data_IF_586696474632
#
_entry.id   IF_586696474632
#
_cell.length_a   1.000
_cell.length_b   1.000
_cell.length_c   1.000
_cell.angle_alpha   90.00
_cell.angle_beta   90.00
_cell.angle_gamma   90.00
#
_symmetry.space_group_name_H-M   'P 1'
#
loop_
_entity.id
_entity.type
_entity.pdbx_description
1 polymer ?
#
# COMPACT_ATOMS: atom_id res chain seq x y z
N UNK A 1 16.32 -12.60 -2.80
CA UNK A 1 14.83 -12.42 -2.37
C UNK A 1 14.68 -11.16 -3.04
N UNK A 2 13.73 -10.21 -3.10
CA UNK A 2 13.46 -8.86 -3.75
C UNK A 2 12.37 -8.52 -2.98
N UNK A 3 12.49 -7.88 -1.91
CA UNK A 3 11.21 -6.44 -1.74
C UNK A 3 10.46 -5.55 -2.00
N UNK A 4 8.99 -5.69 -2.84
CA UNK A 4 8.63 -4.25 -3.16
C UNK A 4 7.32 -3.92 -2.65
N UNK A 5 7.66 -2.42 -1.79
CA UNK A 5 6.63 -2.02 -0.54
C UNK A 5 6.30 -1.00 -0.82
N UNK A 6 4.96 -0.56 -0.81
CA UNK A 6 4.32 0.71 -1.05
C UNK A 6 4.58 1.19 -2.16
N UNK A 7 5.31 0.91 -2.70
CA UNK A 7 5.39 1.61 -4.04
C UNK A 7 5.48 1.42 -5.53
N UNK A 8 4.44 0.57 -5.95
CA UNK A 8 4.12 0.06 -7.59
C UNK A 8 2.29 0.89 -7.39
N UNK A 9 1.91 1.50 -6.49
CA UNK A 9 1.03 2.54 -6.95
C UNK A 9 1.48 3.81 -7.56
N UNK A 10 2.91 4.25 -7.36
CA UNK A 10 3.58 5.26 -8.54
C UNK A 10 4.06 4.88 -9.61
N UNK A 11 3.67 3.50 -10.00
CA UNK A 11 4.21 3.04 -11.29
C UNK A 11 3.06 2.72 -12.08
N UNK A 12 3.37 3.49 -13.28
CA UNK A 12 2.56 3.39 -14.35
C UNK A 12 2.41 1.86 -15.11
N UNK A 13 3.94 1.47 -16.05
CA UNK A 13 4.15 0.90 -16.00
C UNK A 13 4.74 -0.13 -15.15
N UNK A 14 3.42 -1.25 -14.57
CA UNK A 14 4.25 -2.18 -13.93
C UNK A 14 4.73 -3.38 -14.13
N UNK A 15 4.44 -4.05 -15.19
CA UNK A 15 4.82 -4.95 -15.65
C UNK A 15 6.48 -4.91 -16.45
N UNK A 16 6.99 -3.84 -17.19
CA UNK A 16 8.73 -4.17 -17.29
C UNK A 16 9.02 -4.06 -15.94
N UNK A 17 8.76 -3.45 -14.86
CA UNK A 17 9.53 -2.99 -13.65
C UNK A 17 9.57 -4.36 -13.05
N UNK A 18 8.38 -4.95 -12.67
CA UNK A 18 8.29 -6.69 -12.04
C UNK A 18 9.01 -7.80 -12.69
N UNK A 19 8.78 -7.54 -13.88
CA UNK A 19 9.41 -8.08 -15.04
C UNK A 19 10.99 -8.36 -15.07
N UNK A 20 11.79 -7.04 -15.01
CA UNK A 20 12.85 -6.67 -14.23
C UNK A 20 13.28 -6.96 -13.09
N UNK A 21 12.68 -7.04 -12.12
CA UNK A 21 12.67 -7.41 -11.00
C UNK A 21 12.90 -8.95 -10.95
N UNK A 22 11.91 -9.89 -11.31
CA UNK A 22 12.14 -11.58 -11.57
C UNK A 22 13.13 -12.08 -12.23
N UNK A 23 13.40 -11.12 -13.43
CA UNK A 23 14.20 -11.70 -14.20
C UNK A 23 15.89 -11.48 -13.38
N UNK A 24 16.00 -10.47 -12.82
CA UNK A 24 17.25 -10.22 -11.64
C UNK A 24 17.31 -11.23 -10.72
N UNK A 25 16.27 -12.10 -10.36
CA UNK A 25 16.63 -13.20 -9.04
C UNK A 25 17.22 -14.65 -9.42
N UNK A 26 17.64 -14.89 -8.97
CA UNK A 26 18.48 -16.57 -9.18
C UNK A 26 17.02 -17.55 -9.26
N UNK A 27 16.89 -18.63 -10.15
CA UNK A 27 16.23 -19.73 -10.22
C UNK A 27 15.65 -20.04 -8.85
N UNK A 28 14.14 -20.25 -8.32
CA UNK A 28 13.66 -20.67 -7.35
C UNK A 28 13.28 -19.17 -6.15
N UNK A 29 14.07 -18.23 -6.57
CA UNK A 29 14.13 -16.34 -6.05
C UNK A 29 12.94 -16.19 -6.01
N UNK A 30 12.34 -15.34 -4.54
CA UNK A 30 10.75 -14.67 -4.30
C UNK A 30 11.01 -13.65 -4.88
N UNK A 31 10.33 -12.75 -5.16
CA UNK A 31 9.55 -11.43 -5.01
C UNK A 31 8.58 -11.31 -3.72
N UNK A 32 8.18 -10.60 -3.19
CA UNK A 32 7.46 -10.59 -2.34
C UNK A 32 7.54 -8.66 -2.38
N UNK A 33 5.55 -8.73 -2.31
CA UNK A 33 4.68 -7.05 -2.76
C UNK A 33 4.33 -7.16 -1.59
N UNK A 34 3.63 -5.80 -1.15
CA UNK A 34 2.85 -5.21 -0.36
C UNK A 34 2.80 -3.62 -0.56
N UNK A 35 1.38 -3.77 -1.45
CA UNK A 35 1.28 -2.46 -2.00
C UNK A 35 -0.60 -2.40 -1.47
N UNK A 36 -1.42 -1.54 -1.94
CA UNK A 36 -2.34 -0.59 -1.40
C UNK A 36 -3.52 -1.57 -2.88
N UNK A 37 -4.42 -1.82 -2.68
CA UNK A 37 -5.27 -2.72 -3.30
C UNK A 37 -6.38 -2.00 -3.99
N UNK A 38 -6.60 -1.87 -4.79
CA UNK A 38 -7.56 -1.59 -5.74
C UNK A 38 -8.95 -1.37 -5.46
N UNK A 39 -9.75 -0.67 -5.46
CA UNK A 39 -11.13 -0.24 -4.54
C UNK A 39 -10.93 -0.45 -3.12
N UNK A 40 -9.65 -0.93 -2.27
CA UNK A 40 -9.74 -0.19 -0.67
C UNK A 40 -9.85 0.88 -0.16
N UNK A 41 -10.10 0.81 1.15
CA UNK A 41 -10.29 2.45 1.81
C UNK A 41 -8.90 2.78 1.82
N UNK A 42 -8.10 2.38 1.70
CA UNK A 42 -6.77 2.73 1.23
C UNK A 42 -6.70 3.61 0.31
N UNK A 43 -6.83 3.04 -0.64
CA UNK A 43 -6.74 3.85 -2.14
C UNK A 43 -7.58 4.62 -2.07
N UNK A 44 -9.06 4.83 -1.62
CA UNK A 44 -10.34 5.96 -1.45
C UNK A 44 -9.62 7.31 -0.61
N UNK A 45 -8.77 7.29 0.41
CA UNK A 45 -8.22 7.60 1.16
C UNK A 45 -7.05 8.40 0.39
N UNK A 46 -5.85 7.85 -0.18
CA UNK A 46 -4.79 8.01 -0.60
C UNK A 46 -5.38 8.89 -2.07
N UNK A 47 -5.93 8.67 -2.76
CA UNK A 47 -6.83 9.17 -3.66
C UNK A 47 -7.70 10.54 -3.48
N UNK A 48 -8.15 10.68 -2.65
CA UNK A 48 -9.11 11.96 -2.33
C UNK A 48 -8.61 12.85 -1.01
N UNK A 49 -7.67 12.06 0.04
CA UNK A 49 -7.18 12.68 1.35
C UNK A 49 -5.93 13.71 0.59
N UNK A 50 -4.98 12.03 0.18
CA UNK A 50 -3.87 12.91 -0.16
C UNK A 50 -3.80 13.59 -1.52
N UNK A 51 -4.82 13.51 -2.22
CA UNK A 51 -5.24 14.11 -3.55
C UNK A 51 -5.44 15.44 -3.01
N UNK A 52 -5.89 15.95 -2.36
CA UNK A 52 -6.60 17.31 -1.68
C UNK A 52 -5.34 17.80 -0.65
N UNK A 53 -5.12 17.41 0.19
CA UNK A 53 -4.40 17.75 0.93
C UNK A 53 -2.69 17.60 1.07
N UNK A 54 -2.22 16.68 -0.04
CA UNK A 54 -0.75 17.17 0.04
C UNK A 54 -0.39 17.89 -0.68
N UNK A 55 0.48 18.60 -0.69
CA UNK A 55 0.91 19.88 -1.63
C UNK A 55 1.65 19.54 -3.03
N UNK A 56 1.82 18.18 -3.35
CA UNK A 56 1.85 17.37 -4.74
C UNK A 56 0.24 16.95 -5.24
N UNK A 57 -0.16 17.13 -4.29
CA UNK A 57 -1.16 15.87 -5.43
C UNK A 57 -0.88 14.07 -5.03
N UNK A 58 -1.90 13.36 -4.90
CA UNK A 58 -1.53 11.63 -5.19
C UNK A 58 -2.62 11.51 -5.83
N UNK A 59 -2.37 10.54 -7.31
CA UNK A 59 -3.42 9.94 -8.16
C UNK A 59 -2.14 7.98 -7.86
N UNK A 60 -2.48 7.08 -7.68
CA UNK A 60 -2.36 5.92 -7.32
C UNK A 60 -3.03 5.05 -8.65
N UNK A 61 -2.16 4.24 -9.53
CA UNK A 61 -2.54 3.26 -9.97
C UNK A 61 -2.46 1.88 -9.46
N UNK A 62 -2.81 1.75 -8.08
CA UNK A 62 -3.82 0.46 -7.32
C UNK A 62 -3.50 -1.34 -8.11
N UNK A 63 -3.08 -1.70 -7.24
CA UNK A 63 -2.94 -3.67 -7.42
C UNK A 63 -4.32 -3.85 -7.36
N UNK A 64 -4.63 -4.80 -8.41
CA UNK A 64 -5.88 -5.91 -8.64
C UNK A 64 -5.83 -7.46 -7.66
N UNK A 65 -6.56 -7.71 -7.32
CA UNK A 65 -6.66 -9.04 -6.89
C UNK A 65 -6.20 -10.09 -7.77
N UNK A 66 -6.87 -9.78 -9.36
CA UNK A 66 -7.49 -10.65 -9.50
C UNK A 66 -6.23 -11.55 -10.42
N UNK A 67 -5.77 -12.94 -9.80
CA UNK A 67 -4.68 -14.20 -10.76
C UNK A 67 -4.12 -13.31 -12.07
N UNK A 68 -5.96 -13.07 -12.89
CA UNK A 68 -5.44 -12.92 -14.57
C UNK A 68 -5.15 -11.70 -14.56
N UNK A 69 -5.40 -10.49 -13.64
CA UNK A 69 -4.39 -8.90 -14.25
C UNK A 69 -2.85 -9.53 -13.49
N UNK A 70 -3.10 -10.46 -12.50
CA UNK A 70 -1.38 -10.38 -11.88
C UNK A 70 -0.33 -11.12 -13.12
N UNK A 71 -1.42 -12.22 -13.12
CA UNK A 71 -0.36 -12.90 -14.42
C UNK A 71 -0.03 -12.19 -15.49
N UNK A 72 -0.88 -11.14 -16.09
CA UNK A 72 -0.43 -10.25 -17.57
C UNK A 72 0.60 -9.34 -16.89
N UNK A 73 0.71 -9.13 -15.89
CA UNK A 73 1.93 -8.08 -14.98
C UNK A 73 3.16 -8.98 -14.92
N UNK A 74 2.95 -9.90 -14.34
CA UNK A 74 4.44 -10.94 -14.41
C UNK A 74 4.67 -11.80 -14.97
N UNK A 75 4.29 -12.52 -16.06
CA UNK A 75 4.57 -13.05 -17.44
C UNK A 75 4.75 -14.57 -16.71
N UNK A 76 4.75 -15.52 -17.94
CA UNK A 76 4.67 -16.97 -17.42
C UNK A 76 6.38 -17.43 -16.96
N UNK A 77 7.06 -17.00 -16.84
CA UNK A 77 8.19 -17.46 -15.95
C UNK A 77 8.45 -17.30 -14.35
N UNK A 78 7.51 -16.74 -14.02
CA UNK A 78 6.96 -16.85 -12.45
C UNK A 78 5.69 -17.49 -12.48
N UNK A 79 5.36 -17.75 -11.01
CA UNK A 79 4.53 -18.61 -10.27
C UNK A 79 3.98 -17.82 -9.23
N UNK A 80 2.60 -17.33 -8.97
CA UNK A 80 1.75 -16.28 -8.12
C UNK A 80 1.53 -17.34 -6.79
N UNK A 81 2.42 -17.29 -5.97
CA UNK A 81 2.19 -18.51 -4.60
C UNK A 81 1.30 -18.21 -4.28
N UNK A 82 1.18 -16.63 -3.25
CA UNK A 82 0.17 -16.02 -2.57
C UNK A 82 -0.60 -14.61 -3.40
N UNK A 83 -1.71 -14.13 -2.90
CA UNK A 83 -2.37 -12.89 -3.27
C UNK A 83 -3.20 -12.73 -2.28
N UNK A 84 -3.42 -12.00 -1.23
CA UNK A 84 -4.04 -12.03 -0.29
C UNK A 84 -4.07 -10.58 0.35
N UNK A 85 -5.29 -9.33 0.86
CA UNK A 85 -5.08 -8.13 1.53
C UNK A 85 -4.74 -8.93 2.72
N UNK A 86 -4.11 -8.32 3.84
CA UNK A 86 -3.73 -8.42 5.18
C UNK A 86 -4.47 -7.05 5.78
N UNK A 87 -4.68 -6.75 7.24
CA UNK A 87 -4.78 -5.91 7.91
C UNK A 87 -3.08 -5.72 8.04
N UNK A 88 -2.66 -4.20 8.24
CA UNK A 88 -1.26 -4.21 8.96
C UNK A 88 -1.70 -2.80 9.59
N UNK A 89 -2.29 -3.15 10.86
CA UNK A 89 -2.68 -1.77 11.71
C UNK A 89 -1.14 -1.20 12.16
N UNK A 90 -1.48 0.26 12.25
CA UNK A 90 -0.46 1.08 12.75
C UNK A 90 -0.78 1.17 13.99
N UNK A 91 0.04 1.56 15.20
CA UNK A 91 -0.08 1.59 16.54
C UNK A 91 0.61 2.97 16.85
N UNK A 92 -0.28 3.89 17.71
CA UNK A 92 0.31 4.89 18.40
C UNK A 92 0.10 5.02 19.88
N UNK A 93 0.69 5.59 20.80
CA UNK A 93 0.56 5.81 21.82
C UNK A 93 -0.58 6.71 22.54
N UNK A 94 -0.35 8.14 21.43
CA UNK A 94 -1.69 8.65 21.13
C UNK A 94 -2.29 9.50 20.07
N UNK A 95 -3.13 10.13 20.08
CA UNK A 95 -3.80 10.89 19.25
C UNK A 95 -2.74 11.52 18.48
N UNK A 96 -1.88 12.66 19.13
CA UNK A 96 -1.34 13.39 19.02
C UNK A 96 -0.09 12.72 17.87
N UNK A 97 0.35 11.28 18.13
CA UNK A 97 1.03 10.66 17.66
C UNK A 97 0.88 10.42 16.33
N UNK A 98 -0.40 9.82 16.30
CA UNK A 98 -0.74 9.12 14.96
C UNK A 98 -1.26 10.36 14.17
N UNK A 99 -1.54 11.81 14.57
CA UNK A 99 -2.00 13.03 13.67
C UNK A 99 -0.49 13.46 13.62
N UNK A 100 0.73 13.59 13.90
CA UNK A 100 2.00 13.82 13.87
C UNK A 100 2.44 12.76 12.26
N UNK A 101 2.47 11.94 12.94
CA UNK A 101 2.71 10.97 11.90
C UNK A 101 2.06 10.80 10.70
N UNK A 102 1.05 10.79 10.57
CA UNK A 102 -0.13 11.07 9.57
C UNK A 102 0.46 12.16 8.29
N UNK A 103 0.67 13.29 8.90
CA UNK A 103 0.56 14.77 8.49
C UNK A 103 2.12 14.47 8.01
N UNK A 104 3.33 13.66 8.52
CA UNK A 104 4.56 13.54 7.95
C UNK A 104 4.76 12.49 6.77
N UNK A 105 3.97 11.56 6.84
CA UNK A 105 3.78 10.76 5.96
C UNK A 105 3.59 11.40 4.65
N UNK A 106 2.16 12.16 4.27
CA UNK A 106 1.27 12.54 3.44
C UNK A 106 2.26 13.73 3.10
N UNK A 107 2.70 13.80 3.67
CA UNK A 107 3.25 15.63 3.03
C UNK A 107 1.75 16.35 3.16
N UNK A 108 1.15 16.49 4.74
CA UNK A 108 -0.44 16.74 4.91
C UNK A 108 0.30 18.83 4.48
N UNK A 109 -0.79 19.96 4.02
CA UNK A 109 -0.87 20.91 4.08
C UNK A 109 -0.77 21.84 5.38
N UNK A 110 0.16 22.73 6.17
CA UNK A 110 -0.18 23.33 6.98
C UNK A 110 -1.70 24.16 7.66
N UNK A 111 -2.72 23.93 6.88
CA UNK A 111 -3.85 24.77 7.23
C UNK A 111 -4.73 23.60 7.32
N UNK A 112 -4.71 22.18 7.14
CA UNK A 112 -5.45 21.36 6.99
C UNK A 112 -5.66 21.37 9.31
N UNK A 113 -6.41 21.36 9.80
CA UNK A 113 -6.67 21.11 10.93
C UNK A 113 -6.42 19.57 11.70
N UNK A 114 -6.39 19.65 12.71
CA UNK A 114 -6.02 18.21 13.41
C UNK A 114 -7.33 17.51 13.72
N UNK A 115 -8.38 18.27 13.82
CA UNK A 115 -9.77 17.93 14.28
C UNK A 115 -10.32 17.15 12.72
N UNK A 116 -10.36 18.20 11.99
CA UNK A 116 -10.21 17.81 10.37
C UNK A 116 -9.69 16.39 10.52
N UNK A 117 -8.37 16.50 10.31
CA UNK A 117 -7.65 14.91 9.63
C UNK A 117 -8.06 13.91 10.32
N UNK A 118 -8.41 13.87 12.34
CA UNK A 118 -9.06 12.84 12.87
C UNK A 118 -10.19 12.71 12.04
N UNK A 119 -11.32 12.97 12.29
CA UNK A 119 -12.61 12.87 11.25
C UNK A 119 -12.12 12.02 9.77
N UNK A 120 -11.40 12.43 9.72
CA UNK A 120 -11.25 11.89 7.84
C UNK A 120 -10.59 10.53 8.20
N UNK A 121 -9.65 10.71 9.34
CA UNK A 121 -9.03 8.91 9.42
C UNK A 121 -9.91 7.75 9.58
N UNK A 122 -10.53 8.63 10.81
CA UNK A 122 -12.33 7.48 11.68
C UNK A 122 -12.86 7.49 10.51
N UNK A 123 -13.30 8.35 9.74
CA UNK A 123 -14.50 7.69 8.46
C UNK A 123 -13.86 6.98 7.21
N UNK A 124 -12.48 6.79 6.71
CA UNK A 124 -11.92 6.90 5.86
C UNK A 124 -11.12 5.34 6.48
N UNK A 125 -10.26 5.16 6.90
CA UNK A 125 -9.45 4.47 7.64
C UNK A 125 -10.16 3.71 8.71
N UNK A 126 -10.38 3.68 9.84
CA UNK A 126 -11.02 3.62 10.89
C UNK A 126 -10.10 3.64 12.33
N UNK A 127 -10.47 4.17 13.11
CA UNK A 127 -9.39 4.03 14.40
C UNK A 127 -9.89 3.79 15.46
N UNK A 128 -9.33 2.41 15.96
CA UNK A 128 -9.92 1.82 17.61
C UNK A 128 -9.11 2.13 18.79
N UNK A 129 -9.81 2.28 19.53
CA UNK A 129 -9.08 2.93 21.30
C UNK A 129 -8.57 1.41 21.81
N UNK A 130 -7.55 1.27 22.33
CA UNK A 130 -7.16 0.14 23.57
C UNK A 130 -6.51 0.66 24.19
N UNK A 131 -6.24 0.20 25.41
CA UNK A 131 -5.51 0.44 26.69
C UNK A 131 -4.00 0.66 26.46
N UNK A 132 -3.60 0.27 25.31
CA UNK A 132 -1.80 0.38 25.14
C UNK A 132 -2.26 1.63 24.01
N UNK A 133 -3.47 2.17 23.26
CA UNK A 133 -3.14 2.95 22.57
C UNK A 133 -3.96 3.23 21.38
N UNK A 134 -4.19 3.78 20.13
CA UNK A 134 -4.69 3.76 18.99
C UNK A 134 -4.23 2.80 18.10
N UNK A 135 -5.02 2.85 17.20
CA UNK A 135 -4.92 1.75 16.15
C UNK A 135 -5.40 2.12 14.97
N UNK A 136 -4.42 2.85 14.03
CA UNK A 136 -5.17 3.12 12.44
C UNK A 136 -5.00 2.19 12.06
N UNK A 137 -6.55 0.67 11.16
CA UNK A 137 -6.56 0.22 10.74
C UNK A 137 -6.05 -0.15 9.19
N UNK A 138 -5.04 0.21 9.00
CA UNK A 138 -4.24 0.15 7.65
C UNK A 138 -4.59 -1.55 7.29
N UNK A 139 -4.01 -1.86 6.19
CA UNK A 139 -4.02 -2.58 5.22
C UNK A 139 -3.77 -2.60 4.11
N UNK A 140 -3.11 -4.12 3.64
CA UNK A 140 -2.47 -3.93 1.99
C UNK A 140 -2.53 -5.14 1.41
N UNK A 141 -2.49 -5.32 0.16
CA UNK A 141 -2.44 -6.60 -0.75
C UNK A 141 -1.09 -6.59 -0.82
N UNK A 142 -0.40 -8.39 0.01
CA UNK A 142 0.24 -8.85 -0.23
C UNK A 142 0.47 -9.90 -1.51
N UNK A 143 1.65 -9.47 -2.04
CA UNK A 143 1.75 -10.84 -3.13
C UNK A 143 3.20 -11.35 -3.22
N UNK A 144 3.21 -12.97 -3.11
CA UNK A 144 4.51 -13.64 -3.41
C UNK A 144 4.66 -14.42 -4.32
N UNK A 145 5.57 -13.92 -5.21
CA UNK A 145 6.03 -14.58 -6.45
C UNK A 145 7.00 -15.20 -6.32
N UNK A 146 7.75 -16.48 -7.39
CA UNK A 146 8.76 -16.91 -7.16
C UNK A 146 9.13 -17.04 -8.61
N UNK A 147 10.18 -16.54 -9.11
CA UNK A 147 11.01 -17.10 -10.30
C UNK A 147 11.03 -18.78 -10.94
N UNK A 148 10.61 -19.12 -11.61
CA UNK A 148 10.77 -20.29 -11.90
C UNK A 148 12.48 -21.12 -12.00
N UNK A 149 12.64 -22.40 -11.76
CA UNK A 149 13.95 -22.93 -12.24
C UNK A 149 13.47 -22.76 -13.69
N UNK A 150 14.34 -22.63 -14.10
CA UNK A 150 14.56 -23.56 -15.95
C UNK A 150 15.49 -24.24 -15.59
#
# INVERSE_FOLDING_TARGET
MGICLAALHHIQNKAPFLQRILHSLKPGGYLCIGDVKNNSKEAVFLDRFAGQYNGTGHQGEYLEDQTASLRLLVGEQSQILRCRYQPCPWWFASQAELLSFTRHLFGCVPELSDSHLLEILQQQIGISSHPQGLQLHWGLLYITLQKQAC
#
